data_IF_175434681291
#
_entry.id   IF_175434681291
#
_cell.length_a   1.000
_cell.length_b   1.000
_cell.length_c   1.000
_cell.angle_alpha   90.00
_cell.angle_beta   90.00
_cell.angle_gamma   90.00
#
_symmetry.space_group_name_H-M   'P 1'
#
loop_
_entity.id
_entity.type
_entity.pdbx_description
1 polymer ?
#
# COMPACT_ATOMS: atom_id res chain seq x y z
N UNK A 1 4.67 -12.86 -14.28
CA UNK A 1 5.40 -11.49 -13.42
C UNK A 1 6.95 -11.89 -12.97
N UNK A 2 7.17 -13.19 -12.87
CA UNK A 2 8.30 -13.96 -12.07
C UNK A 2 8.83 -14.51 -13.48
N UNK A 3 8.63 -15.18 -14.28
CA UNK A 3 8.81 -15.01 -15.49
C UNK A 3 9.74 -14.00 -16.48
N UNK A 4 9.41 -12.67 -16.11
CA UNK A 4 9.68 -11.40 -16.87
C UNK A 4 11.41 -11.01 -16.39
N UNK A 5 11.33 -11.73 -14.90
CA UNK A 5 12.03 -11.10 -14.09
C UNK A 5 13.41 -11.92 -14.42
N UNK A 6 12.95 -13.21 -14.94
CA UNK A 6 13.63 -14.50 -14.64
C UNK A 6 13.52 -15.08 -16.32
N UNK A 7 14.21 -14.41 -17.56
CA UNK A 7 13.27 -15.73 -18.47
C UNK A 7 14.28 -16.18 -19.34
N UNK A 8 15.25 -17.07 -18.45
CA UNK A 8 15.83 -18.35 -18.60
C UNK A 8 15.34 -19.38 -17.97
N UNK A 9 14.91 -18.98 -16.77
CA UNK A 9 14.32 -19.98 -15.52
C UNK A 9 13.13 -20.53 -16.20
N UNK A 10 13.24 -22.01 -15.78
CA UNK A 10 12.27 -23.20 -15.78
C UNK A 10 10.89 -22.51 -15.39
N UNK A 11 9.76 -22.37 -16.16
CA UNK A 11 8.15 -22.11 -15.58
C UNK A 11 8.00 -22.97 -14.23
N UNK A 12 8.20 -24.04 -14.44
CA UNK A 12 7.19 -24.68 -13.09
C UNK A 12 8.44 -24.82 -11.81
N UNK A 13 9.48 -24.43 -11.91
CA UNK A 13 10.11 -24.45 -11.12
C UNK A 13 10.07 -22.60 -9.98
N UNK A 14 9.62 -21.65 -11.20
CA UNK A 14 9.51 -20.36 -10.38
C UNK A 14 7.47 -20.40 -10.00
N UNK A 15 7.01 -21.26 -10.44
CA UNK A 15 5.66 -21.53 -10.34
C UNK A 15 5.57 -21.87 -8.73
N UNK A 16 6.91 -22.91 -8.62
CA UNK A 16 6.78 -23.98 -7.39
C UNK A 16 6.95 -22.96 -5.93
N UNK A 17 7.76 -21.94 -6.20
CA UNK A 17 9.01 -20.74 -5.64
C UNK A 17 7.34 -19.98 -5.45
N UNK A 18 6.30 -19.54 -6.10
CA UNK A 18 5.55 -18.39 -5.86
C UNK A 18 4.36 -19.33 -4.56
N UNK A 19 4.23 -20.32 -5.16
CA UNK A 19 2.99 -20.98 -4.10
C UNK A 19 3.93 -21.22 -2.83
N UNK A 20 5.26 -21.65 -2.91
CA UNK A 20 5.71 -21.48 -1.56
C UNK A 20 5.82 -20.82 -0.54
N UNK A 21 5.64 -19.54 -1.50
CA UNK A 21 6.40 -17.91 -0.61
C UNK A 21 4.61 -17.86 -0.28
N UNK A 22 3.59 -18.10 -0.39
CA UNK A 22 2.15 -17.96 -0.13
C UNK A 22 1.60 -16.85 -1.47
N UNK A 23 2.26 -16.99 -2.66
CA UNK A 23 1.58 -16.23 -3.65
C UNK A 23 2.35 -14.57 -3.43
N UNK A 24 3.04 -14.67 -2.54
CA UNK A 24 3.64 -12.93 -2.49
C UNK A 24 5.12 -12.89 -3.20
N UNK A 25 4.78 -12.31 -4.03
CA UNK A 25 5.84 -11.99 -5.43
C UNK A 25 7.07 -11.68 -4.91
N UNK A 26 7.26 -10.69 -3.97
CA UNK A 26 8.78 -10.54 -3.36
C UNK A 26 9.40 -11.21 -2.66
N UNK A 27 8.63 -11.63 -1.80
CA UNK A 27 9.25 -13.46 -1.22
C UNK A 27 9.35 -14.66 -2.18
N UNK A 28 8.89 -14.51 -3.12
CA UNK A 28 8.93 -15.50 -4.29
C UNK A 28 10.40 -15.10 -5.15
N UNK A 29 10.93 -14.24 -5.28
CA UNK A 29 11.54 -13.61 -5.91
C UNK A 29 13.11 -13.43 -5.16
N UNK A 30 13.06 -13.53 -3.83
CA UNK A 30 14.09 -13.34 -3.34
C UNK A 30 14.58 -14.92 -2.65
N UNK A 31 13.57 -15.74 -2.83
CA UNK A 31 13.59 -17.23 -2.26
C UNK A 31 14.66 -17.81 -3.53
N UNK A 32 14.24 -17.33 -4.59
CA UNK A 32 14.31 -18.13 -6.08
C UNK A 32 16.34 -17.72 -6.59
N UNK A 33 16.19 -16.14 -5.99
CA UNK A 33 17.85 -15.54 -6.09
C UNK A 33 18.61 -15.91 -4.77
N UNK A 34 18.05 -16.29 -3.72
CA UNK A 34 18.74 -17.06 -2.87
C UNK A 34 19.47 -18.92 -3.17
N UNK A 35 18.28 -19.14 -4.07
CA UNK A 35 18.33 -20.52 -4.90
C UNK A 35 19.88 -20.26 -5.62
N UNK A 36 19.74 -19.71 -6.65
CA UNK A 36 20.51 -19.12 -7.75
C UNK A 36 21.92 -19.11 -6.91
N UNK A 37 22.04 -18.37 -5.87
CA UNK A 37 23.24 -17.77 -5.17
C UNK A 37 23.95 -19.22 -4.84
N UNK A 38 23.28 -20.28 -4.14
CA UNK A 38 23.51 -20.96 -3.64
C UNK A 38 23.91 -22.13 -4.30
N UNK A 39 24.15 -21.97 -5.61
CA UNK A 39 24.92 -22.54 -6.52
C UNK A 39 24.49 -24.11 -6.93
N UNK A 40 23.28 -24.62 -6.78
CA UNK A 40 22.86 -25.81 -7.82
C UNK A 40 22.58 -25.73 -8.98
N UNK A 41 23.35 -24.96 -9.72
CA UNK A 41 23.30 -24.73 -11.21
C UNK A 41 24.48 -24.57 -11.86
N UNK A 42 24.85 -25.85 -11.49
CA UNK A 42 26.17 -26.40 -12.82
C UNK A 42 26.16 -27.79 -12.63
N UNK A 43 25.85 -28.24 -13.94
CA UNK A 43 25.80 -30.02 -14.02
C UNK A 43 27.54 -30.01 -14.90
N UNK A 44 28.21 -30.79 -14.54
CA UNK A 44 29.04 -31.74 -14.74
C UNK A 44 30.05 -31.67 -15.95
N UNK A 45 31.38 -31.52 -15.93
CA UNK A 45 32.12 -32.07 -17.16
C UNK A 45 33.97 -31.92 -16.23
N UNK A 46 33.86 -32.87 -16.84
CA UNK A 46 35.15 -33.73 -15.91
C UNK A 46 37.20 -32.64 -16.73
N UNK A 47 37.71 -32.87 -16.24
CA UNK A 47 39.31 -32.87 -16.48
C UNK A 47 40.15 -32.73 -15.71
N UNK A 48 40.99 -33.95 -14.77
CA UNK A 48 42.47 -34.15 -13.95
C UNK A 48 43.88 -33.43 -14.67
N UNK A 49 44.69 -32.39 -14.40
CA UNK A 49 45.69 -32.51 -14.35
C UNK A 49 46.73 -32.13 -13.19
N UNK A 50 47.18 -33.50 -12.48
CA UNK A 50 48.45 -33.09 -11.89
C UNK A 50 49.45 -31.95 -12.60
N UNK A 51 50.26 -31.46 -11.04
CA UNK A 51 51.63 -31.48 -10.77
C UNK A 51 52.30 -30.20 -10.98
N UNK A 52 53.22 -29.59 -9.91
CA UNK A 52 54.39 -28.62 -9.60
C UNK A 52 54.72 -27.21 -10.38
N UNK A 53 54.64 -26.63 -9.10
CA UNK A 53 55.27 -25.78 -9.23
C UNK A 53 55.14 -23.92 -9.38
N UNK A 54 54.31 -23.37 -8.94
CA UNK A 54 54.73 -21.76 -8.93
C UNK A 54 54.47 -21.17 -7.15
N UNK A 55 55.54 -21.44 -6.78
CA UNK A 55 55.54 -20.73 -5.36
C UNK A 55 55.58 -19.29 -5.41
N UNK A 56 55.06 -18.74 -6.50
CA UNK A 56 54.55 -16.92 -6.16
C UNK A 56 53.33 -17.07 -5.84
N UNK A 57 53.26 -16.89 -4.62
CA UNK A 57 52.34 -16.61 -3.20
C UNK A 57 51.12 -15.25 -4.48
N UNK A 58 50.63 -16.74 -4.85
CA UNK A 58 48.80 -15.94 -5.22
C UNK A 58 48.09 -15.74 -3.93
N UNK A 59 48.48 -14.84 -3.51
CA UNK A 59 47.87 -13.60 -2.11
C UNK A 59 46.94 -12.93 -3.20
N UNK A 60 45.84 -13.27 -3.70
CA UNK A 60 44.86 -12.07 -4.07
C UNK A 60 43.74 -12.40 -4.02
N UNK A 61 43.15 -13.02 -2.47
CA UNK A 61 41.30 -13.60 -1.78
C UNK A 61 42.00 -12.66 -0.16
N UNK A 62 41.65 -11.12 -0.03
CA UNK A 62 40.84 -10.99 0.78
C UNK A 62 41.64 -11.08 1.59
N UNK A 63 42.58 -10.42 2.20
CA UNK A 63 44.33 -10.63 3.33
C UNK A 63 43.31 -9.53 4.53
N UNK A 64 42.85 -10.16 5.71
CA UNK A 64 41.83 -9.53 6.91
C UNK A 64 43.16 -8.83 7.62
N UNK A 65 42.66 -7.90 8.55
CA UNK A 65 43.62 -6.56 9.36
C UNK A 65 44.89 -7.41 10.10
N UNK A 66 44.35 -8.58 11.19
CA UNK A 66 44.39 -9.35 11.39
C UNK A 66 46.06 -10.45 10.41
N UNK A 67 45.74 -10.69 9.12
CA UNK A 67 46.92 -11.50 8.40
C UNK A 67 47.99 -10.18 7.72
N UNK A 68 47.65 -9.16 7.96
CA UNK A 68 48.28 -8.70 7.25
C UNK A 68 49.71 -7.83 8.64
N UNK A 69 49.32 -7.84 9.56
CA UNK A 69 49.86 -7.88 10.86
C UNK A 69 50.95 -8.34 10.84
N UNK A 70 50.56 -10.19 10.69
CA UNK A 70 51.59 -11.35 10.79
C UNK A 70 52.15 -11.09 9.75
N UNK A 71 51.50 -10.50 8.55
CA UNK A 71 53.11 -10.35 7.16
C UNK A 71 53.60 -9.92 7.55
N UNK A 72 53.36 -8.22 7.98
CA UNK A 72 54.38 -8.13 8.64
C UNK A 72 55.49 -7.87 9.69
N UNK A 73 55.36 -8.92 10.15
CA UNK A 73 56.00 -9.13 11.48
C UNK A 73 56.94 -10.10 10.84
N UNK A 74 56.36 -11.55 10.44
CA UNK A 74 56.87 -12.51 9.79
C UNK A 74 57.80 -11.72 8.53
N UNK A 75 58.16 -10.46 7.71
CA UNK A 75 59.18 -10.32 6.56
C UNK A 75 59.82 -9.57 7.47
N UNK A 76 59.57 -8.66 8.42
CA UNK A 76 60.75 -7.79 9.00
C UNK A 76 61.41 -8.71 10.09
N UNK A 77 60.90 -9.89 10.32
CA UNK A 77 61.35 -10.38 11.82
C UNK A 77 62.53 -11.50 10.92
N UNK A 78 62.41 -11.49 9.23
CA UNK A 78 63.34 -12.82 8.66
C UNK A 78 64.52 -11.39 8.00
N UNK A 79 64.41 -10.27 8.04
CA UNK A 79 65.17 -9.32 7.57
C UNK A 79 66.57 -9.08 7.37
N UNK A 80 67.71 -9.19 7.17
CA UNK A 80 69.42 -9.90 7.72
C UNK A 80 69.30 -7.83 7.81
N UNK A 81 69.48 -6.93 7.08
CA UNK A 81 69.21 -5.47 7.79
C UNK A 81 68.21 -4.80 7.31
N UNK A 82 68.42 -3.30 7.85
CA UNK A 82 67.94 -2.23 7.77
C UNK A 82 67.36 -1.72 6.33
N UNK A 83 68.58 -2.17 5.27
CA UNK A 83 67.88 -1.69 3.88
C UNK A 83 66.78 -3.12 3.10
N UNK A 84 67.17 -4.51 3.76
CA UNK A 84 66.18 -5.35 3.04
C UNK A 84 64.95 -5.10 3.89
N UNK A 85 64.92 -4.27 5.32
CA UNK A 85 64.24 -4.95 5.75
C UNK A 85 62.53 -3.81 4.95
N UNK A 86 63.27 -2.53 4.97
CA UNK A 86 62.72 -1.48 3.81
C UNK A 86 62.24 -1.53 3.08
N UNK A 87 63.69 -2.87 1.96
CA UNK A 87 63.25 -2.67 0.51
C UNK A 87 61.62 -4.14 0.56
N UNK A 88 61.34 -4.89 1.69
CA UNK A 88 60.19 -5.53 1.98
C UNK A 88 59.13 -4.95 2.58
N UNK A 89 58.81 -3.53 3.48
CA UNK A 89 58.21 -3.05 3.83
C UNK A 89 57.72 -1.99 2.23
N UNK A 90 58.44 -1.62 1.60
CA UNK A 90 57.85 -1.48 0.47
C UNK A 90 56.89 -2.27 -0.35
N UNK A 91 57.26 -3.44 -0.89
CA UNK A 91 56.93 -4.57 -1.22
C UNK A 91 55.29 -4.37 -0.88
N UNK A 92 55.77 -4.82 0.56
CA UNK A 92 54.28 -5.45 1.63
C UNK A 92 53.03 -3.64 1.20
N UNK A 93 53.55 -2.78 1.26
CA UNK A 93 53.21 -1.35 1.29
C UNK A 93 52.36 -1.72 -0.63
N UNK A 94 53.26 -2.06 -1.98
CA UNK A 94 52.50 -2.17 -3.03
C UNK A 94 51.61 -3.28 -3.14
N UNK A 95 51.80 -4.44 -2.09
CA UNK A 95 50.67 -5.31 -2.33
C UNK A 95 49.82 -5.04 -1.55
N UNK A 96 49.40 -4.26 0.03
CA UNK A 96 48.46 -3.42 0.28
C UNK A 96 47.93 -2.65 -0.64
N UNK A 97 48.23 -1.73 -1.70
CA UNK A 97 47.71 -0.75 -2.50
C UNK A 97 46.78 -1.60 -3.84
N UNK A 98 47.92 -2.49 -4.54
CA UNK A 98 47.37 -3.55 -5.16
C UNK A 98 45.89 -4.34 -4.62
N UNK A 99 46.06 -5.01 -3.64
CA UNK A 99 44.40 -5.49 -2.77
C UNK A 99 43.47 -4.29 -2.68
N UNK A 100 43.66 -3.27 -2.10
CA UNK A 100 42.59 -2.47 -1.77
C UNK A 100 42.35 -1.51 -2.98
N UNK A 101 42.91 -1.31 -4.35
CA UNK A 101 42.64 -1.63 -5.62
C UNK A 101 41.57 -2.18 -6.17
N UNK A 102 41.51 -3.37 -6.44
CA UNK A 102 41.21 -5.19 -6.21
C UNK A 102 39.54 -5.23 -5.43
N UNK A 103 39.60 -4.60 -4.22
CA UNK A 103 38.68 -4.63 -3.30
C UNK A 103 37.51 -3.47 -3.96
N UNK A 104 38.36 -1.95 -4.46
CA UNK A 104 37.33 -1.36 -5.05
C UNK A 104 37.05 -1.26 -6.32
N UNK A 105 36.25 -2.73 -7.15
CA UNK A 105 36.16 -2.08 -8.61
C UNK A 105 35.39 -0.98 -9.12
N UNK A 106 36.20 -0.58 -10.41
CA UNK A 106 34.87 0.39 -10.64
C UNK A 106 33.53 0.50 -11.12
N UNK A 107 33.45 -1.29 -11.57
CA UNK A 107 32.30 -2.34 -11.35
C UNK A 107 31.49 -2.37 -10.03
N UNK A 108 31.86 -2.65 -9.25
CA UNK A 108 31.10 -2.45 -7.96
C UNK A 108 30.97 -1.41 -7.67
N UNK A 109 31.76 -0.43 -7.77
CA UNK A 109 31.02 1.16 -7.37
C UNK A 109 30.10 1.79 -7.81
N UNK A 110 30.12 1.50 -9.25
CA UNK A 110 28.81 1.73 -10.19
C UNK A 110 27.95 1.02 -9.90
N UNK A 111 28.14 -0.27 -9.58
CA UNK A 111 26.81 -1.22 -9.38
C UNK A 111 25.94 -0.39 -7.93
N UNK A 112 26.96 -0.15 -7.23
CA UNK A 112 25.91 0.23 -6.07
C UNK A 112 25.44 2.10 -6.11
N UNK A 113 26.02 2.46 -7.28
CA UNK A 113 25.89 3.99 -7.16
C UNK A 113 24.41 3.72 -8.08
N UNK A 114 24.59 2.77 -9.15
CA UNK A 114 22.82 2.98 -9.55
C UNK A 114 21.50 2.27 -8.49
N UNK A 115 22.07 1.32 -7.93
CA UNK A 115 21.04 0.58 -7.32
C UNK A 115 20.92 1.28 -6.10
N UNK A 116 21.62 2.48 -5.70
CA UNK A 116 21.26 3.95 -4.98
C UNK A 116 20.74 4.97 -5.49
N UNK A 117 21.05 5.03 -6.99
CA UNK A 117 19.91 5.95 -7.52
C UNK A 117 18.44 5.43 -7.74
N UNK A 118 18.48 4.01 -7.76
CA UNK A 118 17.04 3.26 -8.22
C UNK A 118 16.76 3.88 -6.37
N UNK A 119 17.04 3.26 -5.32
CA UNK A 119 16.30 3.72 -4.45
C UNK A 119 15.77 4.65 -4.11
N UNK A 120 16.92 5.47 -4.30
CA UNK A 120 16.12 7.42 -4.13
C UNK A 120 15.06 7.05 -5.17
N UNK A 121 14.98 7.23 -6.37
CA UNK A 121 13.68 7.23 -6.80
C UNK A 121 12.52 6.58 -6.87
N UNK A 122 12.72 5.06 -6.16
CA UNK A 122 11.28 4.25 -5.94
C UNK A 122 10.97 5.04 -4.17
N UNK A 123 11.95 5.36 -3.34
CA UNK A 123 11.60 6.11 -2.17
C UNK A 123 11.03 7.26 -2.60
N UNK A 124 11.18 8.77 -3.29
CA UNK A 124 10.63 9.60 -3.72
C UNK A 124 9.39 9.25 -4.83
N UNK A 125 8.72 7.90 -5.10
CA UNK A 125 7.24 7.59 -5.88
C UNK A 125 6.73 7.42 -4.50
N UNK A 126 7.26 6.46 -3.62
CA UNK A 126 6.44 6.34 -2.33
C UNK A 126 5.51 7.65 -1.35
N UNK A 127 6.98 8.41 -1.11
CA UNK A 127 6.65 9.77 -0.77
C UNK A 127 5.43 10.44 -1.72
N UNK A 128 5.60 10.59 -2.74
CA UNK A 128 4.75 11.13 -4.03
C UNK A 128 2.88 9.98 -3.58
N UNK A 129 3.13 9.34 -3.44
CA UNK A 129 2.06 8.40 -2.99
C UNK A 129 1.28 8.14 -2.23
N UNK A 130 2.24 8.83 -0.75
CA UNK A 130 1.61 9.14 0.39
C UNK A 130 1.23 10.25 0.39
N UNK A 131 1.78 11.52 -0.08
CA UNK A 131 1.46 12.47 -0.24
C UNK A 131 -0.21 12.68 -0.93
N UNK A 132 -0.77 11.79 -2.02
CA UNK A 132 -2.11 11.84 -3.08
C UNK A 132 -2.94 11.21 -1.94
N UNK A 133 -2.48 9.90 -1.06
CA UNK A 133 -3.59 8.93 -0.06
C UNK A 133 -4.04 10.33 0.80
N UNK A 134 -2.71 11.24 1.72
CA UNK A 134 -3.21 11.90 2.48
C UNK A 134 -4.03 13.09 1.85
N UNK A 135 -3.84 13.72 0.74
CA UNK A 135 -5.13 14.51 0.40
C UNK A 135 -6.57 13.38 -0.21
N UNK A 136 -6.25 12.63 -0.57
CA UNK A 136 -7.53 11.88 -0.68
C UNK A 136 -8.50 11.49 0.41
N UNK A 137 -7.81 10.98 1.52
CA UNK A 137 -8.08 10.92 2.65
C UNK A 137 -9.10 11.92 3.83
N UNK A 138 -8.17 13.23 3.45
CA UNK A 138 -8.60 14.40 3.97
C UNK A 138 -10.21 15.09 3.17
N UNK A 139 -10.24 14.34 1.80
CA UNK A 139 -11.19 14.72 0.94
C UNK A 139 -12.45 14.06 1.28
N UNK A 140 -12.20 12.56 1.58
CA UNK A 140 -13.46 11.76 1.93
C UNK A 140 -13.64 11.58 3.91
N UNK A 141 -12.80 12.49 4.55
CA UNK A 141 -12.87 12.73 5.79
C UNK A 141 -14.10 13.84 5.81
N UNK A 142 -13.43 15.21 5.36
CA UNK A 142 -14.47 15.81 4.80
C UNK A 142 -15.56 15.66 4.64
N UNK A 143 -16.25 15.23 3.75
CA UNK A 143 -17.34 14.70 3.10
C UNK A 143 -18.02 13.92 3.86
N UNK A 144 -17.47 13.09 4.41
CA UNK A 144 -18.03 11.66 6.05
C UNK A 144 -18.60 12.85 6.86
N UNK A 145 -17.84 13.84 7.11
CA UNK A 145 -18.26 14.73 8.70
C UNK A 145 -19.53 15.38 7.72
N UNK A 146 -19.51 16.52 6.68
CA UNK A 146 -20.47 16.88 6.03
C UNK A 146 -21.81 16.00 6.07
N UNK A 147 -21.86 14.94 5.73
CA UNK A 147 -22.88 13.73 5.69
C UNK A 147 -23.48 13.62 7.34
N UNK A 148 -22.73 13.41 8.13
CA UNK A 148 -23.01 13.37 9.60
C UNK A 148 -23.79 14.63 10.45
N UNK A 149 -23.08 15.97 9.80
CA UNK A 149 -23.73 17.30 10.34
C UNK A 149 -24.87 17.40 9.37
N UNK A 150 -25.43 16.76 7.99
CA UNK A 150 -26.64 16.88 7.29
C UNK A 150 -27.51 15.89 8.08
N UNK A 151 -27.09 14.86 8.67
CA UNK A 151 -28.13 13.81 9.20
C UNK A 151 -28.59 14.12 10.52
N UNK A 152 -27.69 14.94 11.21
CA UNK A 152 -28.05 16.14 12.33
C UNK A 152 -29.53 16.90 12.12
N UNK A 153 -28.47 17.66 11.03
CA UNK A 153 -29.90 18.65 10.82
C UNK A 153 -31.08 18.44 10.48
N UNK A 154 -31.23 17.09 9.31
CA UNK A 154 -32.55 16.42 9.03
C UNK A 154 -33.08 15.84 10.30
N UNK A 155 -32.10 15.53 11.43
CA UNK A 155 -33.24 15.01 12.46
C UNK A 155 -33.61 16.35 13.24
N UNK A 156 -33.46 17.32 12.98
CA UNK A 156 -34.24 18.75 14.06
C UNK A 156 -35.35 18.93 13.10
N UNK A 157 -34.94 18.88 11.56
CA UNK A 157 -36.53 19.10 10.85
C UNK A 157 -37.19 18.06 10.92
N UNK A 158 -36.92 16.75 11.24
CA UNK A 158 -38.23 16.07 11.56
C UNK A 158 -39.15 16.26 12.80
N UNK A 159 -37.96 16.77 13.93
CA UNK A 159 -38.68 16.47 15.15
C UNK A 159 -39.75 18.05 15.17
N UNK A 160 -39.14 19.04 14.54
CA UNK A 160 -40.32 20.53 14.25
C UNK A 160 -41.64 19.81 13.12
N UNK A 161 -41.36 18.87 11.99
CA UNK A 161 -42.10 18.32 12.01
C UNK A 161 -42.77 17.80 12.01
N UNK A 162 -42.44 16.85 12.92
CA UNK A 162 -43.80 15.94 14.03
C UNK A 162 -44.56 17.01 14.78
N UNK A 163 -43.63 17.74 15.61
CA UNK A 163 -44.62 19.45 16.61
C UNK A 163 -45.75 19.57 15.90
N UNK A 164 -45.56 19.82 14.28
CA UNK A 164 -46.66 20.55 13.40
C UNK A 164 -47.78 19.97 13.04
N UNK A 165 -46.91 18.45 13.10
CA UNK A 165 -48.11 17.37 12.44
C UNK A 165 -49.03 17.33 14.20
N UNK A 166 -48.41 16.54 14.98
CA UNK A 166 -49.71 16.74 16.45
C UNK A 166 -50.50 18.09 16.41
N UNK A 167 -50.18 19.38 16.34
CA UNK A 167 -50.92 19.90 16.70
C UNK A 167 -52.17 20.44 15.37
N UNK A 168 -51.55 19.98 13.99
CA UNK A 168 -52.83 20.15 13.06
C UNK A 168 -53.82 19.01 13.44
N UNK A 169 -53.18 17.52 14.20
CA UNK A 169 -53.90 16.18 14.73
C UNK A 169 -54.96 17.02 15.53
N UNK A 170 -54.25 17.39 17.15
CA UNK A 170 -55.06 17.94 17.62
C UNK A 170 -56.54 19.11 17.14
N UNK A 171 -55.91 20.64 15.90
CA UNK A 171 -57.27 20.84 16.03
C UNK A 171 -58.28 20.21 15.23
N UNK A 172 -57.86 19.15 14.49
CA UNK A 172 -58.49 18.21 13.82
C UNK A 172 -59.36 17.32 14.43
N UNK A 173 -59.02 17.44 15.69
CA UNK A 173 -60.00 16.40 16.77
C UNK A 173 -60.84 17.22 17.27
N UNK A 174 -60.05 18.74 17.86
CA UNK A 174 -61.09 19.67 17.98
C UNK A 174 -62.43 20.20 17.12
N UNK A 175 -61.95 20.01 16.12
CA UNK A 175 -63.18 20.78 14.89
C UNK A 175 -64.03 19.12 14.89
N UNK A 176 -63.64 18.19 14.85
CA UNK A 176 -64.68 17.23 15.11
C UNK A 176 -65.66 17.18 16.18
N UNK A 177 -65.03 16.97 17.51
CA UNK A 177 -65.49 17.33 18.58
C UNK A 177 -67.38 18.84 18.47
N UNK A 178 -66.14 19.65 17.89
CA UNK A 178 -67.34 21.03 17.63
C UNK A 178 -68.41 20.52 16.84
N UNK A 179 -67.99 20.04 15.42
CA UNK A 179 -68.72 19.22 14.98
C UNK A 179 -69.87 18.73 15.18
N UNK A 180 -69.32 17.57 15.59
CA UNK A 180 -70.35 16.78 16.10
C UNK A 180 -71.35 17.19 17.53
N UNK A 181 -71.20 18.33 17.92
CA UNK A 181 -72.03 18.87 19.19
C UNK A 181 -72.80 20.05 18.45
N UNK A 182 -72.33 20.27 17.11
CA UNK A 182 -73.35 21.52 16.54
C UNK A 182 -74.32 20.36 16.24
N UNK A 183 -73.99 19.08 15.29
CA UNK A 183 -75.14 18.39 14.82
C UNK A 183 -76.31 18.03 15.88
N UNK A 184 -75.90 18.12 16.95
CA UNK A 184 -76.80 17.44 18.49
C UNK A 184 -77.90 19.15 18.77
N UNK A 185 -77.05 20.11 18.35
CA UNK A 185 -78.35 21.25 18.58
C UNK A 185 -79.16 21.83 17.18
N UNK A 186 -80.52 21.67 17.53
CA UNK A 186 -81.10 22.14 16.31
C UNK A 186 -81.67 22.82 15.67
N UNK A 187 -80.77 24.22 16.14
CA UNK A 187 -79.85 25.25 15.45
C UNK A 187 -79.84 25.51 14.12
N UNK A 188 -78.79 24.33 13.69
CA UNK A 188 -77.83 24.40 12.25
C UNK A 188 -78.30 24.19 11.29
N UNK A 189 -79.43 23.74 11.55
CA UNK A 189 -80.36 23.44 9.97
C UNK A 189 -80.73 24.84 9.24
N UNK A 190 -80.67 25.87 9.67
CA UNK A 190 -81.46 27.15 9.42
C UNK A 190 -79.88 28.21 8.78
N UNK A 191 -78.78 27.69 8.51
CA UNK A 191 -77.79 28.54 8.47
C UNK A 191 -76.42 27.56 7.83
N UNK A 192 -76.75 26.50 7.38
CA UNK A 192 -75.63 24.98 6.93
C UNK A 192 -75.62 25.66 4.94
N UNK A 193 -74.60 25.89 4.53
CA UNK A 193 -74.19 26.08 2.79
C UNK A 193 -74.28 24.35 2.48
N UNK A 194 -75.50 24.17 1.70
CA UNK A 194 -75.83 22.94 0.51
C UNK A 194 -74.06 22.44 0.24
N UNK A 195 -74.12 20.72 0.53
CA UNK A 195 -72.99 20.21 0.15
C UNK A 195 -72.76 20.18 -1.56
N UNK A 196 -72.09 21.00 -2.16
CA UNK A 196 -71.87 20.79 -2.94
C UNK A 196 -70.18 20.21 -3.30
N UNK A 197 -70.17 18.35 -3.61
CA UNK A 197 -68.86 17.81 -4.24
C UNK A 197 -67.49 17.81 -3.04
N UNK A 198 -67.45 17.22 -2.49
CA UNK A 198 -66.15 16.86 -1.70
C UNK A 198 -66.06 15.30 -1.25
N UNK A 199 -66.10 14.77 -2.19
CA UNK A 199 -65.63 13.65 -2.75
C UNK A 199 -64.31 13.29 -3.45
N UNK A 200 -63.75 14.67 -3.24
CA UNK A 200 -62.23 14.52 -4.13
C UNK A 200 -61.07 14.70 -3.03
N UNK A 201 -61.10 14.81 -1.68
CA UNK A 201 -59.95 14.83 -0.82
C UNK A 201 -60.04 13.69 -0.03
N UNK A 202 -60.38 12.43 -0.09
CA UNK A 202 -59.89 11.29 0.76
C UNK A 202 -58.84 10.79 0.07
N UNK A 203 -57.57 11.00 -0.61
CA UNK A 203 -56.50 9.94 -1.01
C UNK A 203 -55.77 11.07 -0.74
N UNK A 204 -55.50 11.82 0.26
CA UNK A 204 -53.76 12.39 0.74
C UNK A 204 -53.00 10.55 0.34
N UNK A 205 -52.52 10.51 -0.41
CA UNK A 205 -51.31 9.34 -1.04
C UNK A 205 -50.40 9.63 0.29
N UNK A 206 -49.59 8.25 0.57
CA UNK A 206 -48.63 8.78 1.87
C UNK A 206 -47.55 8.75 1.00
N UNK A 207 -46.24 9.95 1.41
CA UNK A 207 -45.51 10.84 1.07
C UNK A 207 -44.22 10.10 1.09
N UNK A 208 -44.13 9.09 1.83
CA UNK A 208 -43.34 7.38 1.79
C UNK A 208 -43.02 6.75 0.38
N UNK A 209 -44.52 6.61 0.29
CA UNK A 209 -44.60 5.73 -1.02
C UNK A 209 -43.79 6.43 -2.53
N UNK A 210 -44.11 7.50 -2.92
CA UNK A 210 -43.56 8.07 -3.28
C UNK A 210 -41.70 8.18 -3.82
N UNK A 211 -41.30 8.31 -2.19
CA UNK A 211 -39.83 8.98 -2.40
C UNK A 211 -39.25 7.35 -2.59
N UNK A 212 -40.33 6.15 -2.06
CA UNK A 212 -39.31 5.05 -2.34
C UNK A 212 -39.43 4.58 -4.17
N UNK A 213 -40.40 4.59 -4.76
CA UNK A 213 -40.54 4.74 -6.23
C UNK A 213 -39.85 5.37 -6.74
N UNK A 214 -39.19 6.73 -6.54
CA UNK A 214 -38.69 7.68 -7.37
C UNK A 214 -36.54 7.22 -6.87
N UNK A 215 -36.53 6.68 -5.71
CA UNK A 215 -35.41 6.02 -5.35
C UNK A 215 -35.31 5.18 -6.15
N UNK A 216 -35.94 4.06 -6.42
CA UNK A 216 -36.14 2.86 -7.23
C UNK A 216 -35.68 3.30 -9.02
N UNK A 217 -36.05 4.09 -9.13
CA UNK A 217 -36.19 4.35 -10.89
C UNK A 217 -35.13 4.97 -11.09
N UNK A 218 -34.39 5.47 -10.75
CA UNK A 218 -33.34 6.65 -10.27
C UNK A 218 -31.66 5.33 -10.51
N UNK A 219 -32.12 4.68 -9.62
CA UNK A 219 -31.11 3.46 -9.64
C UNK A 219 -30.88 2.83 -10.87
N UNK A 220 -31.14 3.14 -12.05
CA UNK A 220 -31.16 2.31 -13.25
C UNK A 220 -30.43 3.02 -14.62
N UNK A 221 -29.79 4.21 -14.06
CA UNK A 221 -29.01 5.35 -15.01
C UNK A 221 -27.49 5.47 -14.51
N UNK A 222 -26.95 4.02 -14.08
CA UNK A 222 -25.93 3.75 -13.76
C UNK A 222 -25.53 2.42 -13.60
N UNK A 223 -25.48 1.43 -14.42
CA UNK A 223 -24.63 0.39 -15.18
C UNK A 223 -24.02 0.27 -16.37
#
# INVERSE_FOLDING_TARGET
>A
ALQLIFPGADPQLLRGYFEASGNVLDAAIRGFKDYLASGSALTNADAASSGVASDVLEMNARTNSIDWAELIVREMSAASDLIDAKSRAFRILELFDKSAAGCNTPDEKQKMREEHKILKQMLGGLLHQNGVLKRAFLIQHNRLKDYQDMVRERSQFKEIVDKYQQQIKALEELCAVVASRAVGSSEWHIWAPQPRRLLGWIRMRDPEAVIVEEIINTGNIFV
#
